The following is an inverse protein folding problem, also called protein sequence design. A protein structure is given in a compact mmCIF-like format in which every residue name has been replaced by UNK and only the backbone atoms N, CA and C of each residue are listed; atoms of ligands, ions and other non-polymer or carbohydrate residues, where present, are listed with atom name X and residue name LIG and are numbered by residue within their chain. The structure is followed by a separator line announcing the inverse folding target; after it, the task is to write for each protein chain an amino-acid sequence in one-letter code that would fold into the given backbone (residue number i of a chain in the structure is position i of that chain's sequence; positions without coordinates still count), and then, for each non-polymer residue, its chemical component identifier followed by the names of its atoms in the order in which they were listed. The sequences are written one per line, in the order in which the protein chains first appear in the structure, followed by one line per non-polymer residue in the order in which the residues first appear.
data_IF_177965581772
#
_entry.id   IF_177965581772
#
_cell.length_a   1.000
_cell.length_b   1.000
_cell.length_c   1.000
_cell.angle_alpha   90.00
_cell.angle_beta   90.00
_cell.angle_gamma   90.00
#
_symmetry.space_group_name_H-M   'P 1'
#
loop_
_entity.id
_entity.type
_entity.pdbx_description
1 polymer ?
#
# COMPACT_ATOMS: atom_id res chain seq x y z
N UNK A 1 99.51 13.38 -22.91
CA UNK A 1 98.13 12.56 -23.53
C UNK A 1 96.84 12.19 -22.44
N UNK A 2 96.42 12.94 -22.26
CA UNK A 2 94.55 12.73 -21.79
C UNK A 2 93.88 12.52 -22.42
N UNK A 3 93.39 11.79 -22.15
CA UNK A 3 92.02 11.43 -23.33
C UNK A 3 90.56 11.39 -22.12
N UNK A 4 89.50 12.82 -22.50
CA UNK A 4 88.43 12.99 -22.04
C UNK A 4 87.49 11.96 -22.53
N UNK A 5 86.82 11.06 -21.88
CA UNK A 5 85.42 9.86 -22.14
C UNK A 5 84.60 10.85 -21.50
N UNK A 6 83.80 11.75 -22.85
CA UNK A 6 82.49 11.97 -22.41
C UNK A 6 81.41 11.05 -22.52
N UNK A 7 80.30 10.84 -21.27
CA UNK A 7 79.30 9.81 -20.76
C UNK A 7 77.53 10.94 -20.66
N UNK A 8 77.40 10.40 -22.02
CA UNK A 8 76.04 10.70 -22.31
C UNK A 8 75.02 10.41 -21.81
N UNK A 9 74.59 11.06 -20.73
CA UNK A 9 72.97 10.96 -19.71
C UNK A 9 72.13 10.61 -20.73
N UNK A 10 71.45 9.69 -20.69
CA UNK A 10 69.83 9.94 -21.88
C UNK A 10 68.82 9.98 -20.57
N UNK A 11 68.23 10.25 -20.75
CA UNK A 11 67.09 11.26 -19.59
C UNK A 11 65.52 10.69 -20.22
N UNK A 12 65.26 9.83 -20.19
CA UNK A 12 64.06 9.03 -20.87
C UNK A 12 62.62 9.89 -20.06
N UNK A 13 62.13 10.84 -20.07
CA UNK A 13 60.64 11.79 -19.78
C UNK A 13 59.83 10.29 -19.79
N UNK A 14 59.19 9.95 -19.11
CA UNK A 14 58.08 9.04 -18.93
C UNK A 14 56.82 9.91 -18.81
N UNK A 15 55.95 10.36 -19.44
CA UNK A 15 54.74 11.45 -19.94
C UNK A 15 53.81 10.14 -18.71
N UNK A 16 53.02 10.43 -17.81
CA UNK A 16 52.28 9.67 -17.06
C UNK A 16 50.65 9.80 -18.40
N UNK A 17 49.97 8.88 -18.56
CA UNK A 17 49.20 8.78 -19.42
C UNK A 17 48.00 8.42 -18.21
N UNK A 18 47.55 9.69 -17.83
CA UNK A 18 46.21 9.96 -17.50
C UNK A 18 44.61 9.32 -17.70
N UNK A 19 44.81 8.27 -17.27
CA UNK A 19 43.40 7.35 -17.82
C UNK A 19 42.09 8.24 -16.97
N UNK A 20 41.65 8.77 -17.96
CA UNK A 20 40.48 9.10 -17.86
C UNK A 20 39.26 8.42 -17.48
N UNK A 21 39.20 8.22 -16.12
CA UNK A 21 37.95 7.52 -16.02
C UNK A 21 36.55 8.29 -16.58
N UNK A 22 36.03 7.23 -17.58
CA UNK A 22 34.48 7.79 -18.13
C UNK A 22 33.78 8.24 -16.40
N UNK A 23 33.25 9.14 -16.29
CA UNK A 23 31.73 8.98 -15.27
C UNK A 23 31.16 8.59 -16.02
N UNK A 24 30.73 7.35 -15.03
CA UNK A 24 29.71 6.71 -15.48
C UNK A 24 28.60 7.90 -15.40
N UNK A 25 27.70 8.82 -15.73
CA UNK A 25 26.18 9.69 -15.68
C UNK A 25 25.36 8.40 -15.60
N UNK A 26 24.99 8.23 -13.90
CA UNK A 26 23.72 7.90 -13.52
C UNK A 26 22.52 8.06 -14.40
N UNK A 27 21.92 6.87 -15.36
CA UNK A 27 20.78 7.44 -16.18
C UNK A 27 19.72 8.22 -15.28
N UNK A 28 20.04 9.50 -15.91
CA UNK A 28 18.28 10.39 -14.64
C UNK A 28 17.33 9.87 -15.02
N UNK A 29 16.53 9.66 -13.69
CA UNK A 29 15.86 9.75 -13.36
C UNK A 29 14.30 10.02 -13.88
N UNK A 30 13.33 9.25 -14.40
CA UNK A 30 12.01 10.12 -14.98
C UNK A 30 11.14 10.05 -14.03
N UNK A 31 10.64 11.18 -14.04
CA UNK A 31 9.55 11.37 -13.25
C UNK A 31 8.33 11.83 -13.91
N UNK A 32 6.94 10.93 -14.11
CA UNK A 32 6.00 11.35 -14.44
C UNK A 32 5.29 12.93 -14.36
N UNK A 33 4.53 13.89 -15.05
CA UNK A 33 4.41 15.18 -14.78
C UNK A 33 2.45 14.59 -14.99
N UNK A 34 1.96 15.28 -15.13
CA UNK A 34 0.43 15.17 -15.26
C UNK A 34 -0.24 14.15 -16.14
N UNK A 35 0.60 14.24 -17.57
CA UNK A 35 0.38 13.04 -18.43
C UNK A 35 1.51 12.38 -18.58
N UNK A 36 1.85 11.09 -18.33
CA UNK A 36 2.72 10.10 -18.67
C UNK A 36 3.39 9.47 -19.97
N UNK A 37 4.39 10.09 -19.94
CA UNK A 37 5.51 9.58 -21.43
C UNK A 37 5.23 8.08 -21.89
N UNK A 38 4.60 7.99 -22.72
CA UNK A 38 4.63 6.64 -23.47
C UNK A 38 5.92 6.19 -24.31
N UNK A 39 6.32 4.70 -24.04
CA UNK A 39 7.35 4.37 -24.85
C UNK A 39 7.60 2.92 -25.52
N UNK A 40 7.78 2.83 -26.46
CA UNK A 40 7.88 1.68 -27.34
C UNK A 40 8.54 0.66 -26.46
N UNK A 41 8.50 -0.99 -25.62
CA UNK A 41 9.11 -1.96 -24.98
C UNK A 41 10.71 -1.63 -25.24
N UNK A 42 11.14 -1.70 -26.88
CA UNK A 42 11.75 -1.75 -27.22
C UNK A 42 13.19 -0.58 -26.68
N UNK A 43 12.34 0.72 -26.61
CA UNK A 43 13.35 1.79 -26.13
C UNK A 43 14.01 1.57 -24.86
N UNK A 44 13.43 1.07 -24.22
CA UNK A 44 13.62 0.61 -22.63
C UNK A 44 13.81 -0.64 -22.33
N UNK A 45 14.38 -1.36 -23.47
CA UNK A 45 14.97 -2.93 -23.59
C UNK A 45 13.95 -4.27 -22.62
N UNK A 46 12.69 -3.95 -23.33
CA UNK A 46 11.83 -4.77 -23.25
C UNK A 46 11.71 -5.56 -24.65
N UNK A 47 11.33 -6.66 -25.08
CA UNK A 47 10.92 -7.96 -25.57
C UNK A 47 9.15 -7.07 -26.54
N UNK A 48 8.60 -6.13 -27.29
CA UNK A 48 7.52 -5.93 -27.27
C UNK A 48 6.58 -6.96 -27.76
N UNK A 49 6.63 -8.41 -28.14
CA UNK A 49 5.71 -9.28 -28.21
C UNK A 49 5.70 -9.55 -26.90
N UNK A 50 6.70 -10.03 -26.27
CA UNK A 50 6.46 -10.52 -25.05
C UNK A 50 5.97 -9.80 -23.76
N UNK A 51 5.95 -8.68 -24.18
CA UNK A 51 4.85 -7.34 -23.11
C UNK A 51 3.68 -7.62 -24.11
N UNK A 52 3.26 -7.43 -24.77
CA UNK A 52 2.14 -8.22 -25.64
C UNK A 52 1.45 -9.09 -24.79
N UNK A 53 2.36 -10.76 -24.88
CA UNK A 53 2.04 -11.60 -24.27
C UNK A 53 1.58 -11.76 -23.09
N UNK A 54 2.30 -10.56 -22.21
CA UNK A 54 2.01 -10.93 -20.83
C UNK A 54 0.51 -9.96 -20.52
N UNK A 55 0.20 -8.93 -21.29
CA UNK A 55 -1.07 -8.28 -21.83
C UNK A 55 -2.55 -8.97 -21.88
N UNK A 56 -1.98 -9.86 -23.26
CA UNK A 56 -3.00 -11.18 -23.59
C UNK A 56 -3.13 -11.70 -22.26
N UNK A 57 -2.46 -12.30 -21.66
CA UNK A 57 -2.34 -12.94 -20.76
C UNK A 57 -3.22 -12.74 -19.31
N UNK A 58 -3.11 -11.38 -19.05
CA UNK A 58 -3.74 -11.05 -17.89
C UNK A 58 -5.41 -10.51 -18.29
N UNK A 59 -5.27 -10.51 -19.87
CA UNK A 59 -6.45 -10.21 -20.16
C UNK A 59 -7.27 -11.51 -20.27
N UNK A 60 -6.80 -12.62 -20.80
CA UNK A 60 -7.17 -14.17 -20.59
C UNK A 60 -7.44 -14.97 -19.54
N UNK A 61 -7.10 -13.78 -18.10
CA UNK A 61 -6.83 -14.04 -16.94
C UNK A 61 -8.00 -13.75 -16.14
N UNK A 62 -9.24 -13.03 -16.49
CA UNK A 62 -10.00 -12.34 -15.57
C UNK A 62 -10.87 -13.28 -14.98
N UNK A 63 -11.02 -12.60 -13.67
CA UNK A 63 -11.30 -13.49 -12.49
C UNK A 63 -12.94 -13.35 -12.46
N UNK A 64 -13.24 -14.83 -12.13
CA UNK A 64 -14.93 -14.98 -12.16
C UNK A 64 -15.99 -14.66 -11.42
N UNK A 65 -15.12 -13.41 -10.50
CA UNK A 65 -16.18 -13.10 -9.70
C UNK A 65 -17.36 -11.91 -10.19
N UNK A 66 -18.22 -11.91 -9.96
CA UNK A 66 -19.05 -11.17 -10.28
C UNK A 66 -18.61 -9.18 -10.23
N UNK A 67 -18.99 -8.16 -11.87
CA UNK A 67 -18.93 -6.94 -11.62
C UNK A 67 -19.37 -6.65 -10.49
N UNK A 68 -20.60 -6.44 -10.32
CA UNK A 68 -21.33 -6.22 -9.01
C UNK A 68 -20.46 -6.71 -7.93
N UNK A 69 -19.68 -5.48 -7.31
CA UNK A 69 -19.28 -5.73 -5.97
C UNK A 69 -19.69 -6.11 -4.45
N UNK A 70 -21.25 -5.38 -4.94
CA UNK A 70 -22.07 -6.18 -3.92
C UNK A 70 -22.34 -7.21 -4.03
N UNK A 71 -22.69 -8.24 -5.51
CA UNK A 71 -23.21 -9.27 -5.47
C UNK A 71 -21.71 -10.28 -4.92
N UNK A 72 -20.56 -9.34 -5.34
CA UNK A 72 -18.96 -10.36 -4.92
C UNK A 72 -19.27 -10.55 -3.46
N UNK A 73 -19.76 -9.04 -3.05
CA UNK A 73 -19.34 -9.22 -1.12
C UNK A 73 -20.60 -10.38 -0.89
N UNK A 74 -21.63 -10.61 -1.53
CA UNK A 74 -22.40 -11.30 -0.48
C UNK A 74 -22.32 -13.04 -1.01
N UNK A 75 -21.59 -13.01 -2.18
CA UNK A 75 -21.02 -14.76 -1.89
C UNK A 75 -19.63 -14.89 -1.56
N UNK A 76 -18.66 -13.89 -0.96
CA UNK A 76 -17.93 -14.06 -0.37
C UNK A 76 -17.72 -13.46 1.25
N UNK A 77 -17.67 -12.39 1.53
CA UNK A 77 -17.56 -12.15 3.12
C UNK A 77 -18.78 -11.75 3.86
N UNK A 78 -19.94 -11.53 2.90
CA UNK A 78 -21.13 -11.54 3.66
C UNK A 78 -21.52 -12.74 4.20
N UNK A 79 -21.23 -13.78 3.60
CA UNK A 79 -21.64 -15.05 4.22
C UNK A 79 -20.49 -15.15 5.91
N UNK A 80 -19.79 -14.66 6.47
CA UNK A 80 -19.62 -14.26 7.33
C UNK A 80 -20.35 -13.23 8.52
N UNK A 81 -20.02 -13.65 9.94
CA UNK A 81 -20.63 -13.18 11.13
C UNK A 81 -20.52 -11.48 11.18
N UNK A 82 -22.23 -10.84 11.36
CA UNK A 82 -21.57 -9.79 10.89
C UNK A 82 -21.08 -9.30 9.62
N UNK A 83 -21.88 -10.08 8.39
CA UNK A 83 -21.27 -9.96 7.28
C UNK A 83 -21.89 -8.49 5.89
N UNK A 84 -22.71 -7.66 6.48
CA UNK A 84 -23.62 -6.97 6.14
C UNK A 84 -22.71 -5.98 5.58
N UNK A 85 -22.75 -5.32 4.51
CA UNK A 85 -21.69 -4.39 3.94
C UNK A 85 -22.81 -2.88 4.59
N UNK A 86 -21.82 -2.12 4.86
CA UNK A 86 -22.18 -0.63 5.45
C UNK A 86 -21.14 0.29 5.22
N UNK A 87 -20.54 -0.06 4.11
CA UNK A 87 -19.94 1.24 2.92
C UNK A 87 -19.98 1.52 2.06
N UNK A 88 -19.80 2.39 0.92
CA UNK A 88 -19.71 2.62 -0.50
C UNK A 88 -19.29 0.62 -1.24
N UNK A 89 -20.35 0.31 -1.99
CA UNK A 89 -19.85 -0.55 -3.10
C UNK A 89 -19.51 0.11 -4.33
N UNK A 90 -18.74 -0.05 -5.55
CA UNK A 90 -18.88 0.29 -6.74
C UNK A 90 -18.49 -1.07 -7.82
N UNK A 91 -19.24 -1.15 -8.41
CA UNK A 91 -19.47 -2.21 -9.96
C UNK A 91 -18.20 -2.00 -10.57
N UNK A 92 -17.15 -3.01 -10.57
CA UNK A 92 -15.82 -3.01 -11.49
C UNK A 92 -16.04 -2.85 -13.08
N UNK A 93 -14.67 -2.46 -13.64
CA UNK A 93 -14.69 -2.64 -14.78
C UNK A 93 -14.22 -4.14 -15.41
N UNK A 94 -13.66 -4.21 -16.39
CA UNK A 94 -12.75 -5.31 -17.26
C UNK A 94 -11.82 -4.89 -16.66
N UNK A 95 -10.99 -6.62 -17.48
CA UNK A 95 -9.37 -6.62 -16.77
C UNK A 95 -8.57 -5.13 -17.27
N UNK A 96 -8.07 -4.47 -16.50
CA UNK A 96 -7.62 -3.37 -16.57
C UNK A 96 -5.78 -3.27 -16.46
N UNK A 97 -5.06 -2.51 -16.65
CA UNK A 97 -3.70 -2.57 -16.16
C UNK A 97 -2.53 -1.42 -16.97
N UNK A 98 -1.68 -1.37 -16.64
CA UNK A 98 -0.50 -0.65 -16.90
C UNK A 98 1.05 -1.24 -16.25
N UNK A 99 1.55 -1.13 -17.22
CA UNK A 99 3.26 -1.54 -17.00
C UNK A 99 4.25 -0.33 -17.52
N UNK A 100 4.84 -0.09 -16.41
CA UNK A 100 5.56 1.44 -16.19
C UNK A 100 6.92 0.61 -16.22
N UNK A 101 8.16 0.69 -16.89
CA UNK A 101 9.42 0.56 -16.84
C UNK A 101 10.78 1.60 -16.95
N UNK A 102 11.24 2.00 -16.11
CA UNK A 102 12.25 3.14 -16.23
C UNK A 102 11.42 4.09 -16.04
N UNK A 103 10.05 4.17 -15.42
CA UNK A 103 9.56 5.27 -15.34
C UNK A 103 8.64 5.86 -16.56
N UNK A 104 8.45 5.05 -17.47
CA UNK A 104 7.56 5.06 -18.68
C UNK A 104 6.71 3.84 -19.33
N UNK A 105 5.36 4.81 -19.11
CA UNK A 105 4.64 3.40 -19.61
C UNK A 105 4.83 3.26 -21.15
N UNK A 106 4.99 1.03 -21.09
CA UNK A 106 5.17 0.57 -22.03
C UNK A 106 3.90 -0.38 -22.50
N UNK A 107 2.98 -0.21 -21.65
CA UNK A 107 1.59 -1.28 -21.85
C UNK A 107 1.07 -0.34 -21.20
N UNK A 108 -0.39 -0.49 -21.80
CA UNK A 108 -1.78 -0.26 -21.16
C UNK A 108 -2.53 -1.16 -21.63
N UNK A 109 -3.98 -1.81 -20.69
CA UNK A 109 -5.20 -1.81 -21.37
C UNK A 109 -6.28 -1.75 -20.72
N UNK A 110 -7.41 -2.25 -21.01
CA UNK A 110 -8.84 -1.90 -20.57
C UNK A 110 -9.25 -0.51 -20.28
N UNK A 111 -9.25 -0.04 -19.04
CA UNK A 111 -9.82 1.35 -19.35
C UNK A 111 -8.89 2.18 -17.50
N UNK A 112 -7.28 2.17 -18.28
CA UNK A 112 -6.62 2.30 -16.93
C UNK A 112 -6.92 4.12 -16.03
N UNK A 113 -7.67 4.15 -16.59
CA UNK A 113 -8.16 5.67 -15.98
C UNK A 113 -9.53 5.31 -15.25
N UNK A 114 -9.80 4.88 -15.41
CA UNK A 114 -11.40 4.59 -14.22
C UNK A 114 -10.87 4.10 -13.28
N UNK A 115 -11.51 5.00 -12.04
CA UNK A 115 -11.02 4.41 -10.86
C UNK A 115 -12.23 3.31 -10.29
N UNK A 116 -11.85 2.34 -9.96
CA UNK A 116 -12.25 1.61 -9.09
C UNK A 116 -12.06 0.53 -7.85
N UNK A 117 -12.92 0.37 -6.82
CA UNK A 117 -12.62 -0.02 -5.72
C UNK A 117 -11.08 -1.06 -5.85
N UNK A 118 -10.21 -0.53 -4.88
CA UNK A 118 -9.07 -1.36 -5.28
C UNK A 118 -8.65 -2.33 -3.44
N UNK A 119 -9.56 -2.48 -2.85
CA UNK A 119 -9.86 -3.33 -1.91
C UNK A 119 -8.86 -2.84 -0.64
N UNK A 120 -8.06 -4.13 -0.37
CA UNK A 120 -6.98 -3.80 0.55
C UNK A 120 -5.50 -3.23 0.16
N UNK A 121 -5.47 -2.95 -1.50
CA UNK A 121 -4.43 -1.76 -1.44
C UNK A 121 -4.58 -0.86 -0.66
N UNK A 122 -5.55 -0.44 -0.60
CA UNK A 122 -6.07 0.71 0.63
C UNK A 122 -5.05 0.75 1.21
N UNK A 123 -4.84 -0.39 2.36
CA UNK A 123 -4.00 -0.20 3.38
C UNK A 123 -2.56 0.39 2.92
N UNK A 124 -1.88 0.24 1.68
CA UNK A 124 -0.64 0.66 1.75
C UNK A 124 -1.05 1.96 1.86
N UNK A 125 -1.59 2.98 1.31
CA UNK A 125 -2.09 4.32 1.09
C UNK A 125 -2.06 4.54 3.11
N UNK A 126 -2.75 3.59 3.61
CA UNK A 126 -2.92 3.96 5.16
C UNK A 126 -1.70 3.82 5.62
N UNK A 127 -1.12 2.99 5.57
CA UNK A 127 0.20 2.85 5.67
C UNK A 127 1.45 4.18 5.60
N UNK A 128 1.11 4.54 4.59
CA UNK A 128 1.86 5.90 4.08
C UNK A 128 1.48 6.97 4.80
N UNK A 129 -0.25 7.25 5.01
CA UNK A 129 -0.58 8.35 6.29
C UNK A 129 -0.09 8.24 7.41
N UNK A 130 0.21 7.21 8.13
CA UNK A 130 1.26 6.61 9.52
C UNK A 130 2.30 7.26 9.21
N UNK A 131 2.94 6.70 8.14
CA UNK A 131 4.68 7.05 7.67
C UNK A 131 4.40 8.69 7.86
N UNK A 132 3.57 9.10 7.29
CA UNK A 132 3.94 10.82 7.62
C UNK A 132 3.42 11.65 8.72
N UNK A 133 2.88 10.72 9.26
CA UNK A 133 2.51 11.15 11.35
C UNK A 133 3.56 10.94 11.74
N UNK A 134 4.67 10.18 11.27
CA UNK A 134 5.63 9.41 12.02
C UNK A 134 6.65 10.11 11.37
N UNK A 135 7.41 10.96 10.31
CA UNK A 135 7.58 11.88 9.80
C UNK A 135 8.04 13.04 9.90
N UNK A 136 6.73 13.75 10.59
CA UNK A 136 6.29 14.76 10.92
C UNK A 136 6.67 14.78 12.90
N UNK A 137 6.90 13.41 13.19
CA UNK A 137 6.89 13.95 14.24
C UNK A 137 5.76 13.31 15.41
N UNK A 138 4.50 13.81 14.65
CA UNK A 138 2.50 13.57 15.72
C UNK A 138 3.21 11.96 16.16
N UNK A 139 3.97 11.02 15.80
CA UNK A 139 4.59 9.69 16.28
C UNK A 139 5.68 9.59 16.47
N UNK A 140 6.48 9.26 17.69
CA UNK A 140 7.65 9.83 17.88
C UNK A 140 8.24 8.32 18.04
N UNK A 141 8.15 7.61 17.97
CA UNK A 141 8.17 5.94 17.46
C UNK A 141 7.14 4.85 16.97
N UNK A 142 7.26 4.31 15.92
CA UNK A 142 6.70 3.17 15.83
C UNK A 142 6.25 2.21 16.68
N UNK A 143 7.31 1.86 18.19
CA UNK A 143 7.36 1.12 19.37
C UNK A 143 6.91 1.40 20.61
N UNK A 144 6.52 2.72 20.57
CA UNK A 144 5.08 3.66 21.00
C UNK A 144 3.83 2.81 21.51
N UNK A 145 3.29 2.70 22.23
CA UNK A 145 2.05 2.63 22.31
C UNK A 145 0.94 3.02 21.74
N UNK A 146 0.04 3.11 20.79
CA UNK A 146 -1.03 3.23 20.28
C UNK A 146 -1.78 4.54 21.74
N UNK A 147 -2.05 3.46 22.83
CA UNK A 147 -2.68 4.21 23.49
C UNK A 147 -1.99 5.28 24.24
N UNK A 148 -0.89 5.95 23.89
CA UNK A 148 0.06 7.17 24.44
C UNK A 148 -0.71 8.13 23.57
N UNK A 149 -1.05 8.09 22.67
CA UNK A 149 -1.72 9.22 21.36
C UNK A 149 -3.14 9.16 21.40
N UNK A 150 -4.18 8.39 22.11
CA UNK A 150 -5.26 8.55 22.06
C UNK A 150 -6.26 9.35 23.45
N UNK A 151 -6.60 10.15 22.78
CA UNK A 151 -7.69 10.62 23.38
C UNK A 151 -8.89 9.87 23.05
N UNK A 152 -10.18 9.59 23.86
CA UNK A 152 -11.34 9.56 24.04
C UNK A 152 -12.19 9.85 22.38
N UNK A 153 -12.65 9.55 21.86
CA UNK A 153 -12.99 9.62 20.90
C UNK A 153 -14.64 9.90 20.77
N UNK A 154 -15.04 11.46 20.47
CA UNK A 154 -16.75 11.31 20.09
C UNK A 154 -17.21 10.83 19.17
N UNK A 155 -17.94 9.76 19.34
CA UNK A 155 -18.52 8.63 18.00
C UNK A 155 -19.65 9.95 17.78
N UNK A 156 -20.20 9.93 16.43
CA UNK A 156 -21.10 10.53 15.96
C UNK A 156 -21.88 9.62 14.89
N UNK A 157 -23.11 9.75 14.72
CA UNK A 157 -24.05 9.08 14.05
C UNK A 157 -25.24 9.68 13.45
N UNK A 158 -24.69 10.26 12.01
CA UNK A 158 -25.48 11.12 11.11
C UNK A 158 -27.59 10.60 10.93
N UNK A 159 -27.53 8.81 11.48
CA UNK A 159 -28.86 8.17 11.29
C UNK A 159 -29.47 8.32 12.19
N UNK A 160 -28.85 8.83 13.55
CA UNK A 160 -29.60 8.60 14.75
C UNK A 160 -30.61 10.84 15.39
N UNK A 161 -31.63 10.46 14.20
CA UNK A 161 -31.99 12.43 13.91
C UNK A 161 -32.75 11.73 14.95
N UNK A 162 -33.67 10.37 15.20
CA UNK A 162 -35.11 10.42 15.79
C UNK A 162 -35.10 10.94 17.57
N UNK A 163 -34.13 10.67 18.52
CA UNK A 163 -34.28 10.87 19.99
C UNK A 163 -33.54 11.69 20.28
N UNK A 164 -34.44 12.94 20.67
CA UNK A 164 -33.78 14.01 20.92
C UNK A 164 -33.47 14.67 23.00
N UNK A 165 -33.76 13.15 23.70
CA UNK A 165 -33.35 12.90 24.85
C UNK A 165 -31.87 12.58 24.85
N UNK A 166 -31.30 11.73 24.18
CA UNK A 166 -30.36 11.62 24.23
C UNK A 166 -29.25 12.83 23.63
N UNK A 167 -29.46 13.69 22.95
CA UNK A 167 -28.37 14.49 22.61
C UNK A 167 -28.19 15.47 23.90
N UNK A 168 -28.92 15.59 24.91
CA UNK A 168 -28.48 16.40 25.98
C UNK A 168 -27.72 15.55 26.98
N UNK A 169 -27.31 14.03 26.68
CA UNK A 169 -26.78 13.14 27.92
C UNK A 169 -25.50 13.82 27.68
N UNK A 170 -24.61 12.94 28.75
CA UNK A 170 -23.35 12.75 28.09
C UNK A 170 -23.19 12.23 27.07
N UNK A 171 -21.95 13.35 26.31
CA UNK A 171 -21.48 12.49 24.90
C UNK A 171 -20.52 11.33 25.30
N UNK A 172 -21.43 9.78 24.52
CA UNK A 172 -20.93 8.72 24.66
C UNK A 172 -19.31 9.00 23.84
N UNK A 173 -18.53 8.40 25.21
CA UNK A 173 -17.20 8.87 24.19
C UNK A 173 -16.46 7.17 24.51
N UNK A 174 -16.16 7.01 23.49
CA UNK A 174 -15.09 5.70 22.71
C UNK A 174 -13.90 5.59 22.65
N UNK A 175 -13.13 4.80 23.68
CA UNK A 175 -11.89 4.61 24.08
C UNK A 175 -11.58 3.01 23.57
N UNK A 176 -10.59 3.90 22.33
CA UNK A 176 -10.36 2.46 21.20
C UNK A 176 -9.59 1.61 21.80
N UNK A 177 -8.46 2.03 22.69
CA UNK A 177 -7.55 1.11 23.50
C UNK A 177 -6.96 1.13 24.95
N UNK A 178 -8.38 1.47 25.44
CA UNK A 178 -8.66 1.13 26.63
C UNK A 178 -8.26 -0.27 27.83
N UNK A 179 -8.83 -1.56 26.94
CA UNK A 179 -8.54 -2.32 27.41
C UNK A 179 -6.71 -2.66 27.93
N UNK A 180 -6.85 -3.81 29.13
CA UNK A 180 -5.24 -4.04 29.56
C UNK A 180 -4.47 -4.59 28.41
N UNK A 181 -5.16 -5.52 27.74
CA UNK A 181 -4.49 -5.78 26.36
C UNK A 181 -3.91 -4.91 25.43
N UNK A 182 -4.82 -4.00 24.67
CA UNK A 182 -4.95 -2.84 23.85
C UNK A 182 -3.90 -1.83 24.42
N UNK A 183 -3.95 -1.61 25.71
CA UNK A 183 -2.58 -0.52 26.01
C UNK A 183 -1.03 -0.90 25.85
N UNK A 184 -1.20 -2.19 25.33
CA UNK A 184 0.28 -2.53 25.38
C UNK A 184 0.32 -2.78 23.77
N UNK A 185 -0.40 -2.36 22.97
CA UNK A 185 -0.17 -2.79 21.68
C UNK A 185 0.36 -1.56 21.28
N UNK A 186 1.54 -1.69 20.45
CA UNK A 186 2.19 -0.17 19.59
C UNK A 186 2.27 0.04 17.98
N UNK A 187 2.38 0.97 17.73
CA UNK A 187 2.66 1.32 16.46
C UNK A 187 2.51 -0.09 15.10
N UNK A 188 3.60 0.04 15.77
CA UNK A 188 4.36 -1.63 14.62
C UNK A 188 3.14 -3.01 14.98
N UNK A 189 2.63 -2.99 15.69
CA UNK A 189 2.06 -4.23 16.21
C UNK A 189 0.71 -4.05 15.22
N UNK A 190 0.25 -2.77 15.19
CA UNK A 190 -1.17 -2.73 14.45
C UNK A 190 -0.79 -2.41 12.67
N UNK A 191 0.79 -1.84 12.67
CA UNK A 191 1.30 -2.02 11.16
C UNK A 191 1.58 -3.45 10.88
N UNK A 192 1.86 -4.72 11.56
CA UNK A 192 2.03 -5.94 10.93
C UNK A 192 1.26 -6.44 10.81
N UNK A 193 0.09 -5.75 11.81
CA UNK A 193 -0.87 -7.14 11.60
C UNK A 193 -0.98 -8.59 12.64
N UNK A 194 -0.33 -8.14 13.71
CA UNK A 194 0.37 -8.47 14.87
C UNK A 194 -0.37 -8.01 16.21
N UNK A 195 -1.48 -7.11 16.04
CA UNK A 195 -1.79 -6.86 17.29
C UNK A 195 -2.37 -7.18 18.56
N UNK A 196 -3.40 -8.21 17.58
CA UNK A 196 -4.58 -8.91 18.00
C UNK A 196 -5.37 -7.94 19.02
N UNK A 197 -5.86 -6.49 18.70
CA UNK A 197 -6.74 -5.42 19.06
C UNK A 197 -7.99 -6.52 19.19
N UNK A 198 -8.33 -5.79 20.57
CA UNK A 198 -9.78 -6.71 20.47
C UNK A 198 -10.81 -5.29 21.24
N UNK A 199 -11.91 -5.52 20.32
CA UNK A 199 -13.14 -4.81 20.56
C UNK A 199 -13.97 -4.85 19.69
N UNK A 200 -15.27 -4.16 19.04
CA UNK A 200 -16.16 -3.56 18.29
C UNK A 200 -15.93 -2.91 17.88
N UNK A 201 -15.97 -2.46 16.31
CA UNK A 201 -15.34 -0.99 15.67
C UNK A 201 -16.43 -0.74 14.73
N UNK A 202 -17.35 0.02 14.53
CA UNK A 202 -18.34 0.62 13.55
C UNK A 202 -19.21 -0.81 13.64
N UNK A 203 -19.80 -1.41 14.56
CA UNK A 203 -20.90 -2.72 14.87
C UNK A 203 -19.78 -3.69 13.86
N UNK A 204 -18.41 -4.12 13.77
CA UNK A 204 -18.28 -5.27 13.57
C UNK A 204 -16.91 -5.85 14.70
N UNK A 205 -17.70 -6.61 15.20
CA UNK A 205 -16.20 -7.21 16.25
C UNK A 205 -14.92 -7.33 15.57
N UNK A 206 -13.91 -7.85 16.15
CA UNK A 206 -12.48 -8.25 15.84
C UNK A 206 -12.49 -9.62 15.23
N UNK A 207 -12.91 -10.22 16.31
CA UNK A 207 -13.60 -12.14 16.05
C UNK A 207 -14.29 -12.56 14.35
N UNK A 208 -15.10 -11.26 14.27
CA UNK A 208 -15.81 -11.34 12.74
C UNK A 208 -15.53 -11.51 11.43
N UNK A 209 -14.32 -11.17 11.60
CA UNK A 209 -13.57 -10.97 10.54
C UNK A 209 -12.58 -11.89 10.31
N UNK A 210 -13.15 -12.77 9.51
CA UNK A 210 -12.35 -14.28 9.08
C UNK A 210 -12.14 -14.98 10.51
N UNK A 211 -13.66 -15.68 10.67
CA UNK A 211 -13.82 -15.91 12.13
C UNK A 211 -13.12 -17.66 12.29
N UNK A 212 -12.83 -18.14 12.78
CA UNK A 212 -12.79 -19.31 13.37
C UNK A 212 -13.78 -20.53 12.60
N UNK A 213 -13.92 -21.46 12.19
CA UNK A 213 -14.87 -22.05 11.82
C UNK A 213 -15.61 -22.84 13.35
N UNK A 214 -14.61 -23.04 14.52
CA UNK A 214 -15.33 -23.06 15.85
C UNK A 214 -16.47 -21.71 16.37
N UNK A 215 -17.65 -21.24 16.58
CA UNK A 215 -18.15 -21.02 16.84
C UNK A 215 -17.82 -20.12 18.48
N UNK A 216 -17.67 -21.46 19.23
CA UNK A 216 -16.71 -21.48 20.42
C UNK A 216 -15.75 -20.51 20.80
N UNK A 217 -14.96 -20.64 20.02
CA UNK A 217 -13.31 -19.98 20.14
C UNK A 217 -14.15 -18.43 19.85
N UNK A 218 -14.89 -17.79 19.71
CA UNK A 218 -14.95 -16.63 19.16
C UNK A 218 -14.93 -15.83 19.92
N UNK A 219 -15.91 -15.75 20.82
CA UNK A 219 -15.28 -15.20 22.36
C UNK A 219 -14.70 -15.45 23.56
N UNK A 220 -14.19 -16.72 23.31
CA UNK A 220 -13.68 -17.49 24.17
C UNK A 220 -12.00 -17.98 23.81
N UNK A 221 -11.68 -17.36 22.64
CA UNK A 221 -9.77 -17.96 22.26
C UNK A 221 -9.05 -16.87 23.20
N UNK A 222 -7.97 -17.29 23.77
CA UNK A 222 -7.00 -16.04 24.40
C UNK A 222 -6.42 -15.24 23.69
N UNK A 223 -6.16 -13.91 23.84
CA UNK A 223 -5.55 -13.12 23.23
C UNK A 223 -3.93 -13.39 23.52
N UNK A 224 -3.30 -13.51 21.53
CA UNK A 224 -1.86 -13.85 21.52
C UNK A 224 -1.23 -12.47 22.32
N UNK A 225 -0.18 -12.27 22.58
CA UNK A 225 0.52 -11.18 22.76
C UNK A 225 1.10 -10.21 21.43
N UNK A 226 0.64 -9.00 22.13
CA UNK A 226 1.69 -8.05 20.56
C UNK A 226 2.57 -8.50 20.25
N UNK A 227 2.65 -8.86 18.83
CA UNK A 227 3.87 -8.96 18.07
C UNK A 227 4.00 -10.09 17.90
N UNK A 228 3.67 -11.23 18.17
CA UNK A 228 3.49 -12.47 18.59
C UNK A 228 2.75 -13.45 17.20
N UNK A 229 1.74 -12.83 16.97
CA UNK A 229 1.34 -13.50 16.05
C UNK A 229 0.72 -12.82 14.98
N UNK A 230 0.58 -13.47 13.47
CA UNK A 230 0.13 -12.15 12.63
C UNK A 230 -1.14 -12.65 12.11
N UNK A 231 -2.28 -12.24 11.93
CA UNK A 231 -3.93 -12.38 12.05
C UNK A 231 -4.03 -11.14 10.90
N UNK A 232 -4.26 -11.19 9.71
CA UNK A 232 -4.92 -10.49 9.02
C UNK A 232 -6.40 -10.45 8.99
N UNK A 233 -6.58 -9.05 9.39
CA UNK A 233 -8.23 -8.54 10.29
C UNK A 233 -8.12 -7.12 9.31
N UNK A 234 -9.32 -6.86 9.31
CA UNK A 234 -9.60 -5.30 8.59
C UNK A 234 -10.55 -4.70 9.59
N UNK A 235 -11.20 -4.99 10.82
CA UNK A 235 -11.55 -4.31 12.05
C UNK A 235 -10.53 -3.88 12.84
N UNK A 236 -9.05 -4.16 12.76
CA UNK A 236 -8.01 -3.94 13.01
C UNK A 236 -7.43 -2.85 12.28
N UNK A 237 -7.53 -3.03 11.23
CA UNK A 237 -6.62 -2.07 10.30
C UNK A 237 -7.57 -1.10 10.62
N UNK A 238 -8.97 -0.81 10.84
CA UNK A 238 -9.78 0.23 10.66
C UNK A 238 -9.81 0.98 12.01
N UNK A 239 -9.32 -0.05 13.19
CA UNK A 239 -8.60 0.82 14.36
C UNK A 239 -7.24 1.46 14.32
N UNK A 240 -6.44 1.12 13.37
CA UNK A 240 -5.66 1.75 13.04
C UNK A 240 -5.81 3.43 12.29
N UNK A 241 -7.03 3.10 10.99
CA UNK A 241 -6.96 4.43 10.78
C UNK A 241 -7.49 5.19 11.31
N UNK A 242 -8.57 4.98 12.35
CA UNK A 242 -9.27 5.40 13.40
C UNK A 242 -7.56 6.26 14.36
N UNK A 243 -7.03 5.43 14.77
CA UNK A 243 -6.53 6.21 15.88
C UNK A 243 -5.21 6.97 14.65
N UNK A 244 -5.02 6.82 13.55
CA UNK A 244 -4.06 7.48 12.75
C UNK A 244 -4.98 8.88 12.09
N UNK A 245 -6.12 8.81 12.47
CA UNK A 245 -7.37 10.19 12.36
C UNK A 245 -7.21 11.06 13.43
N UNK A 246 -7.42 10.13 14.64
CA UNK A 246 -7.00 10.90 15.99
C UNK A 246 -5.79 11.85 15.95
N UNK A 247 -4.85 11.17 15.56
CA UNK A 247 -3.00 11.92 15.53
C UNK A 247 -2.96 13.19 14.57
N UNK A 248 -3.45 12.62 13.27
CA UNK A 248 -3.79 13.72 12.27
C UNK A 248 -4.83 14.93 12.89
N UNK A 249 -5.57 14.81 13.86
CA UNK A 249 -6.83 15.76 13.51
C UNK A 249 -7.10 16.45 12.40
N UNK A 250 -7.41 15.74 11.49
CA UNK A 250 -7.26 15.63 9.72
C UNK A 250 -8.13 14.50 9.56
N UNK A 251 -8.38 14.37 8.28
CA UNK A 251 -9.37 13.34 7.45
C UNK A 251 -8.06 13.16 6.91
N UNK A 252 -7.77 11.74 7.17
CA UNK A 252 -6.65 11.11 6.04
C UNK A 252 -6.99 11.15 3.83
N UNK A 253 -8.25 11.21 3.86
CA UNK A 253 -7.94 11.72 2.37
C UNK A 253 -7.54 13.18 2.13
N UNK A 254 -7.28 14.13 3.06
CA UNK A 254 -6.58 15.28 3.00
C UNK A 254 -5.39 15.11 2.78
N UNK A 255 -5.04 14.45 4.02
CA UNK A 255 -3.76 14.50 4.78
C UNK A 255 -2.67 13.44 3.13
N UNK A 256 -3.57 12.56 2.93
CA UNK A 256 -2.90 11.63 1.17
C UNK A 256 -2.82 12.86 0.56
N UNK A 257 -3.80 13.37 0.23
CA UNK A 257 -4.31 14.35 -1.07
C UNK A 257 -2.91 15.38 -0.72
N UNK A 258 -3.02 16.35 -0.06
CA UNK A 258 -1.74 17.41 0.56
C UNK A 258 -0.70 16.43 0.50
N UNK A 259 0.09 15.79 0.88
CA UNK A 259 1.16 15.36 0.80
C UNK A 259 1.78 14.38 -0.25
N UNK A 260 1.05 13.45 -0.51
CA UNK A 260 1.43 12.86 -1.72
C UNK A 260 1.06 12.32 -2.99
N UNK A 261 -0.66 12.95 -3.30
CA UNK A 261 -1.33 12.49 -4.53
C UNK A 261 -0.81 13.59 -5.31
N UNK A 262 -1.48 14.91 -4.88
CA UNK A 262 -0.72 16.24 -5.83
C UNK A 262 0.87 16.00 -5.89
N UNK A 263 1.38 16.07 -5.63
CA UNK A 263 2.99 16.07 -5.44
C UNK A 263 3.47 14.91 -6.44
N UNK A 264 2.79 13.53 -6.47
CA UNK A 264 3.01 12.39 -7.84
C UNK A 264 1.95 12.69 -9.03
N UNK A 265 1.42 14.19 -8.94
CA UNK A 265 0.46 14.26 -9.88
C UNK A 265 -0.53 13.39 -10.03
N UNK A 266 -1.23 12.74 -9.12
CA UNK A 266 -2.26 11.87 -9.38
C UNK A 266 -3.06 12.53 -9.66
N UNK A 267 -4.44 12.01 -10.50
CA UNK A 267 -5.96 12.64 -10.91
C UNK A 267 -7.07 13.21 -9.56
N UNK A 268 -7.59 13.66 -9.84
CA UNK A 268 -8.94 14.15 -8.87
C UNK A 268 -10.14 13.00 -8.53
N UNK A 269 -9.76 12.20 -9.26
CA UNK A 269 -11.21 11.10 -10.02
C UNK A 269 -11.18 10.23 -8.42
N UNK A 270 -9.70 10.16 -7.46
CA UNK A 270 -9.35 8.68 -6.46
C UNK A 270 -10.40 9.54 -5.60
N UNK A 271 -11.32 8.83 -4.72
CA UNK A 271 -11.68 8.53 -3.05
C UNK A 271 -11.29 7.65 -2.01
N UNK A 272 -11.44 7.90 -0.98
CA UNK A 272 -11.36 7.40 -0.09
C UNK A 272 -12.41 7.09 1.10
N UNK A 273 -13.38 6.38 0.80
CA UNK A 273 -14.28 6.29 1.70
C UNK A 273 -14.42 5.60 3.33
N UNK A 274 -14.64 6.01 3.96
CA UNK A 274 -15.15 5.06 5.39
C UNK A 274 -17.11 3.90 4.97
N UNK A 275 -17.28 3.64 6.28
CA UNK A 275 -18.28 3.10 6.18
C UNK A 275 -19.75 3.98 6.48
N UNK A 276 -20.56 4.13 6.45
CA UNK A 276 -21.82 4.65 6.67
C UNK A 276 -21.82 5.57 8.13
N UNK A 277 -21.71 4.53 9.11
CA UNK A 277 -21.73 5.01 10.70
C UNK A 277 -20.22 5.12 10.67
N UNK A 278 -19.20 5.39 10.40
CA UNK A 278 -17.92 6.00 10.88
C UNK A 278 -17.60 7.02 10.96
N UNK A 279 -18.33 7.90 11.57
CA UNK A 279 -18.33 9.30 12.11
C UNK A 279 -17.49 9.13 13.73
N UNK A 280 -17.15 10.79 13.38
CA UNK A 280 -16.58 11.22 14.54
C UNK A 280 -16.79 12.67 14.41
N UNK A 281 -16.95 13.22 15.91
CA UNK A 281 -16.87 14.27 16.45
C UNK A 281 -15.19 14.68 16.63
N UNK A 282 -14.34 15.52 15.77
CA UNK A 282 -13.18 15.95 15.59
C UNK A 282 -12.91 17.45 15.71
N UNK A 283 -12.46 17.75 17.03
CA UNK A 283 -12.28 19.78 17.02
C UNK A 283 -13.47 20.69 16.89
N UNK A 284 -14.87 20.11 16.84
CA UNK A 284 -16.12 20.83 16.53
C UNK A 284 -16.35 20.22 15.33
N UNK A 285 -15.79 19.37 14.18
CA UNK A 285 -16.44 18.83 12.66
C UNK A 285 -16.83 17.85 12.89
N UNK A 286 -17.48 16.91 12.25
CA UNK A 286 -18.26 16.08 12.19
C UNK A 286 -17.23 15.48 10.95
N UNK A 287 -16.23 14.44 11.03
CA UNK A 287 -15.67 13.94 10.10
C UNK A 287 -15.89 12.41 10.08
N UNK A 288 -15.46 11.74 8.93
CA UNK A 288 -15.58 10.49 8.70
C UNK A 288 -14.12 9.78 8.98
N UNK A 289 -13.63 8.50 9.60
CA UNK A 289 -13.26 7.63 9.49
C UNK A 289 -12.77 7.10 8.19
N UNK A 290 -11.63 7.05 7.32
CA UNK A 290 -11.81 5.50 6.19
C UNK A 290 -12.08 4.39 7.01
N UNK A 291 -12.05 3.53 5.51
CA UNK A 291 -12.13 2.16 6.06
C UNK A 291 -11.05 1.84 5.40
N UNK A 292 -10.02 1.34 6.07
CA UNK A 292 -8.20 0.27 6.05
C UNK A 292 -8.67 -0.43 4.81
N UNK A 293 -9.53 -1.42 4.15
CA UNK A 293 -9.49 -2.46 3.40
C UNK A 293 -10.57 -3.09 2.69
N UNK A 294 -12.12 -2.28 2.61
CA UNK A 294 -13.00 -2.15 2.06
C UNK A 294 -13.78 -3.54 2.03
N UNK A 295 -12.97 -4.17 3.54
CA UNK A 295 -13.95 -5.81 3.50
C UNK A 295 -15.47 -5.68 3.43
N UNK A 296 -15.74 -4.55 4.47
CA UNK A 296 -17.57 -4.68 4.19
C UNK A 296 -18.26 -3.23 3.67
N UNK A 297 -17.29 -3.28 2.38
CA UNK A 297 -17.28 -1.40 1.47
C UNK A 297 -16.48 -0.46 1.85
N UNK A 298 -16.47 0.33 1.32
CA UNK A 298 -15.66 1.82 1.49
C UNK A 298 -14.18 1.33 0.79
N UNK A 299 -13.23 2.07 1.68
CA UNK A 299 -11.55 1.82 0.90
C UNK A 299 -11.69 2.80 -0.02
N UNK A 300 -10.48 2.86 -0.61
CA UNK A 300 -10.19 3.55 -1.93
C UNK A 300 -10.40 2.98 -3.58
N UNK A 301 -11.40 4.02 -3.97
CA UNK A 301 -11.44 3.87 -5.39
C UNK A 301 -10.75 4.89 -6.32
N UNK A 302 -10.21 4.29 -7.21
CA UNK A 302 -8.93 4.81 -7.77
C UNK A 302 -8.52 4.11 -8.97
N UNK A 303 -8.09 4.44 -9.78
CA UNK A 303 -7.53 4.49 -11.19
C UNK A 303 -6.10 3.92 -10.63
N UNK A 304 -5.80 3.20 -12.16
CA UNK A 304 -4.90 2.01 -12.79
C UNK A 304 -3.46 2.96 -12.75
N UNK A 305 -3.49 4.47 -13.08
CA UNK A 305 -2.78 5.00 -13.73
C UNK A 305 -2.36 5.82 -12.14
N UNK A 306 -3.21 5.92 -11.06
CA UNK A 306 -2.82 6.41 -9.94
C UNK A 306 -2.42 5.47 -8.99
N UNK A 307 -2.47 4.47 -9.32
CA UNK A 307 -2.07 3.05 -8.28
C UNK A 307 -0.86 3.24 -8.66
N UNK A 308 -0.52 3.33 -10.11
CA UNK A 308 1.09 3.14 -10.81
C UNK A 308 1.91 4.10 -10.27
N UNK A 309 1.22 5.75 -9.93
CA UNK A 309 2.14 6.30 -9.70
C UNK A 309 2.54 6.08 -8.30
N UNK A 310 1.52 5.67 -7.23
CA UNK A 310 1.78 5.25 -5.93
C UNK A 310 2.72 4.39 -5.97
N UNK A 311 2.89 3.49 -6.74
CA UNK A 311 3.75 1.79 -6.99
C UNK A 311 5.31 3.04 -7.13
N UNK A 312 5.03 3.81 -8.22
CA UNK A 312 6.55 4.07 -8.81
C UNK A 312 7.20 4.90 -7.58
N UNK A 313 5.87 6.13 -6.61
CA UNK A 313 6.97 6.56 -5.71
C UNK A 313 7.62 5.57 -4.80
N UNK A 314 7.03 4.42 -4.42
CA UNK A 314 7.57 3.44 -3.61
C UNK A 314 8.61 2.82 -4.27
N UNK A 315 8.94 2.89 -5.46
CA UNK A 315 9.91 2.15 -6.18
C UNK A 315 10.89 3.23 -5.99
N UNK A 316 11.05 4.39 -6.10
CA UNK A 316 12.21 5.29 -6.05
C UNK A 316 11.87 5.77 -4.65
N UNK A 317 12.04 4.75 -3.64
CA UNK A 317 12.23 4.99 -1.89
C UNK A 317 11.48 6.33 -1.25
N UNK A 318 10.18 6.77 -1.59
CA UNK A 318 9.14 7.90 -1.31
C UNK A 318 10.17 9.00 -2.07
N UNK A 319 10.46 9.16 -2.92
CA UNK A 319 11.44 10.39 -3.63
C UNK A 319 10.36 10.69 -4.69
N UNK A 320 10.00 11.80 -5.36
CA UNK A 320 9.42 12.23 -6.15
C UNK A 320 9.91 13.12 -6.88
N UNK A 321 10.62 13.23 -7.84
CA UNK A 321 11.86 14.78 -8.17
C UNK A 321 12.81 14.69 -7.07
N UNK A 322 12.98 16.01 -6.88
CA UNK A 322 13.58 16.24 -5.64
C UNK A 322 13.36 16.23 -4.26
N UNK A 323 11.68 15.93 -4.58
CA UNK A 323 11.04 15.99 -2.54
C UNK A 323 11.14 15.01 -2.36
N UNK A 324 11.39 14.48 -1.13
CA UNK A 324 11.48 12.82 -0.26
C UNK A 324 9.89 13.12 0.02
N UNK A 325 9.24 12.31 -0.33
CA UNK A 325 7.44 12.41 0.45
C UNK A 325 7.39 11.33 1.17
N UNK A 326 7.62 10.55 1.17
CA UNK A 326 7.79 9.56 2.43
C UNK A 326 9.47 9.19 2.72
N UNK A 327 9.83 9.51 4.19
CA UNK A 327 11.31 9.04 4.43
C UNK A 327 11.26 7.16 3.82
N UNK A 328 12.59 7.17 3.48
CA UNK A 328 13.50 6.00 2.97
C UNK A 328 13.10 5.14 4.08
N UNK A 329 13.84 5.26 5.38
CA UNK A 329 13.52 4.68 6.49
C UNK A 329 11.95 4.03 6.86
N UNK A 330 11.12 4.76 6.67
CA UNK A 330 9.33 4.35 6.57
C UNK A 330 9.04 3.11 5.48
N UNK A 331 9.74 3.15 4.44
CA UNK A 331 9.53 2.15 3.29
C UNK A 331 10.50 0.89 3.39
N UNK A 332 12.02 1.35 4.31
CA UNK A 332 12.62 -0.12 4.89
C UNK A 332 11.81 -0.78 5.80
N UNK A 333 11.28 -0.10 6.82
CA UNK A 333 10.73 -1.01 8.09
C UNK A 333 9.15 -1.26 7.13
N UNK A 334 8.66 -0.81 5.75
CA UNK A 334 7.36 -1.39 5.46
C UNK A 334 7.66 -2.54 4.58
N UNK A 335 8.84 -2.36 4.04
CA UNK A 335 9.58 -3.76 3.41
C UNK A 335 10.74 -4.74 3.86
N UNK A 336 10.28 -4.68 5.79
CA UNK A 336 11.23 -5.26 6.34
C UNK A 336 10.17 -6.56 7.03
N UNK A 337 11.05 -7.66 6.58
CA UNK A 337 9.61 -8.87 6.48
C UNK A 337 9.25 -8.91 8.70
N UNK A 338 7.92 -9.07 8.70
CA UNK A 338 7.24 -9.49 10.07
C UNK A 338 7.72 -10.74 10.42
N UNK A 339 8.23 -10.86 11.61
CA UNK A 339 9.07 -11.67 12.36
C UNK A 339 7.67 -13.08 12.61
N UNK A 340 6.70 -12.53 12.61
CA UNK A 340 5.85 -13.71 12.18
C UNK A 340 5.15 -14.22 11.33
N UNK A 341 5.21 -13.54 10.36
CA UNK A 341 4.87 -13.53 9.09
C UNK A 341 5.83 -13.02 7.82
N UNK A 342 6.71 -13.94 7.33
CA UNK A 342 8.29 -13.26 6.77
C UNK A 342 7.55 -12.67 5.12
N UNK A 343 6.73 -13.17 4.57
CA UNK A 343 6.00 -12.87 3.49
C UNK A 343 5.60 -11.60 3.42
N UNK A 344 5.40 -10.92 5.27
CA UNK A 344 4.25 -9.71 4.52
C UNK A 344 5.44 -8.59 5.93
N UNK A 345 5.24 -7.23 5.01
CA UNK A 345 5.70 -5.92 5.96
C UNK A 345 4.55 -4.90 6.61
N UNK A 346 4.87 -4.38 6.51
CA UNK A 346 3.47 -3.24 6.95
C UNK A 346 2.61 -3.10 6.45
N UNK A 347 1.65 -2.86 6.73
CA UNK A 347 0.02 -2.79 5.73
C UNK A 347 0.19 -2.75 4.03
N UNK A 348 -0.22 -4.27 4.01
CA UNK A 348 -0.06 -4.75 2.44
C UNK A 348 1.08 -4.74 1.49
N UNK A 349 2.05 -4.19 2.28
CA UNK A 349 3.93 -4.65 1.90
C UNK A 349 3.62 -6.22 1.86
N UNK A 350 3.00 -7.27 0.66
CA UNK A 350 3.30 -8.47 0.23
C UNK A 350 4.91 -8.80 -0.26
N UNK A 351 5.72 -9.40 0.26
CA UNK A 351 6.90 -9.56 0.64
C UNK A 351 7.20 -10.76 -0.16
N UNK A 352 8.47 -10.85 -1.13
CA UNK A 352 8.52 -11.83 -2.19
C UNK A 352 9.61 -12.59 -1.34
N UNK A 353 10.10 -12.52 0.15
CA UNK A 353 11.19 -12.83 0.94
C UNK A 353 11.51 -14.58 0.54
N UNK A 354 9.69 -15.24 0.57
CA UNK A 354 10.15 -17.08 0.60
C UNK A 354 9.66 -17.40 -0.97
N UNK A 355 9.46 -16.44 -2.36
CA UNK A 355 8.90 -16.54 -3.36
C UNK A 355 7.71 -17.71 -3.48
N UNK A 356 7.12 -17.39 -2.38
CA UNK A 356 6.22 -18.58 -2.27
C UNK A 356 4.67 -18.23 -3.21
N UNK A 357 4.36 -16.93 -3.49
CA UNK A 357 3.49 -16.36 -3.92
C UNK A 357 3.84 -16.27 -5.47
N UNK A 358 4.97 -15.73 -5.58
CA UNK A 358 5.77 -15.10 -6.64
C UNK A 358 6.88 -15.82 -7.26
N UNK A 359 7.25 -17.46 -7.21
CA UNK A 359 8.81 -17.82 -7.54
C UNK A 359 9.26 -17.16 -8.66
N UNK A 360 8.43 -16.70 -9.56
CA UNK A 360 9.26 -15.93 -10.99
C UNK A 360 9.57 -14.54 -10.51
N UNK A 361 9.30 -13.99 -9.84
CA UNK A 361 9.75 -12.51 -9.48
C UNK A 361 11.42 -12.83 -8.82
N UNK A 362 11.89 -11.44 -8.43
CA UNK A 362 13.17 -11.41 -7.76
C UNK A 362 12.56 -11.27 -5.96
N UNK A 363 13.81 -11.77 -5.12
CA UNK A 363 13.34 -12.16 -4.08
C UNK A 363 13.21 -10.40 -3.59
N UNK A 364 14.11 -9.08 -3.92
CA UNK A 364 13.47 -8.16 -3.35
C UNK A 364 12.17 -7.13 -4.10
N UNK A 365 11.43 -7.65 -5.22
CA UNK A 365 10.38 -7.63 -5.48
C UNK A 365 9.50 -7.79 -4.70
N UNK A 366 8.13 -6.72 -4.22
CA UNK A 366 7.21 -6.91 -3.40
C UNK A 366 5.74 -6.68 -4.24
N UNK A 367 4.12 -6.82 -3.45
CA UNK A 367 3.45 -6.32 -3.99
C UNK A 367 2.68 -5.25 -3.24
N UNK A 368 1.55 -4.77 -3.79
CA UNK A 368 0.27 -4.66 -2.66
C UNK A 368 -0.80 -4.67 -3.72
N UNK A 369 -2.16 -5.54 -2.85
CA UNK A 369 -3.05 -6.68 -3.25
C UNK A 369 -4.01 -6.51 -2.36
N UNK A 370 -5.53 -6.33 -3.56
CA UNK A 370 -6.59 -6.32 -2.92
C UNK A 370 -7.57 -7.32 -3.49
N UNK A 371 -8.65 -7.55 -2.99
CA UNK A 371 -9.44 -8.50 -3.23
C UNK A 371 -10.04 -8.79 -4.43
N UNK A 372 -10.46 -9.57 -5.45
CA UNK A 372 -10.56 -9.23 -7.23
C UNK A 372 -9.02 -9.01 -7.94
N UNK A 373 -8.38 -9.21 -6.61
CA UNK A 373 -6.40 -8.92 -7.28
C UNK A 373 -6.37 -7.99 -8.01
N UNK A 374 -6.50 -6.85 -7.83
CA UNK A 374 -5.90 -5.68 -7.89
C UNK A 374 -5.09 -5.86 -7.05
N UNK A 375 -3.39 -5.74 -7.74
CA UNK A 375 -2.31 -5.75 -7.98
C UNK A 375 -1.67 -4.30 -8.41
N UNK A 376 -0.17 -4.12 -7.75
CA UNK A 376 0.52 -2.67 -7.55
C UNK A 376 1.99 -4.08 -7.50
N UNK A 377 2.68 -4.63 -8.59
CA UNK A 377 3.95 -5.26 -8.13
C UNK A 377 4.77 -4.01 -8.67
N UNK A 378 6.12 -4.38 -7.56
CA UNK A 378 7.17 -3.48 -7.80
C UNK A 378 8.17 -4.17 -7.80
N UNK A 379 8.82 -4.12 -8.46
CA UNK A 379 9.97 -4.88 -9.20
C UNK A 379 11.49 -3.72 -9.11
N UNK A 380 11.95 -3.89 -7.77
CA UNK A 380 13.62 -2.70 -8.04
C UNK A 380 14.38 -3.32 -8.82
N UNK A 381 14.76 -4.64 -8.86
CA UNK A 381 15.98 -4.96 -9.65
C UNK A 381 15.31 -4.33 -10.96
N UNK A 382 14.77 -4.61 -11.74
CA UNK A 382 14.39 -4.62 -12.90
C UNK A 382 13.41 -3.40 -13.44
N UNK A 383 13.68 -2.07 -12.43
CA UNK A 383 12.66 -0.95 -12.36
C UNK A 383 11.72 -1.20 -13.26
N UNK A 384 10.70 -2.08 -12.39
CA UNK A 384 9.31 -2.30 -13.23
C UNK A 384 8.39 -1.76 -12.18
N UNK A 385 7.21 -1.23 -12.91
CA UNK A 385 5.69 -1.06 -12.09
C UNK A 385 4.63 -1.50 -12.64
N UNK A 386 3.59 -2.76 -12.27
CA UNK A 386 3.02 -3.12 -13.11
C UNK A 386 1.33 -3.14 -12.19
N UNK A 387 0.77 -2.42 -12.50
CA UNK A 387 -0.87 -2.78 -12.18
C UNK A 387 -1.36 -3.54 -13.12
N UNK A 388 -2.10 -4.58 -11.90
CA UNK A 388 -3.26 -5.21 -12.77
C UNK A 388 -4.43 -5.75 -12.09
N UNK A 389 -5.13 -5.36 -12.50
CA UNK A 389 -6.77 -5.60 -11.91
C UNK A 389 -7.86 -6.65 -12.50
N UNK A 390 -8.21 -7.42 -11.57
CA UNK A 390 -9.56 -8.43 -11.82
C UNK A 390 -8.66 -9.10 -12.79
N UNK A 391 -7.56 -9.77 -12.47
CA UNK A 391 -7.13 -10.95 -12.52
C UNK A 391 -7.15 -11.94 -11.87
N UNK A 392 -7.25 -13.39 -12.18
CA UNK A 392 -7.25 -14.55 -11.26
C UNK A 392 -5.98 -14.97 -10.07
N UNK A 393 -6.20 -14.74 -9.13
CA UNK A 393 -5.49 -14.52 -7.78
C UNK A 393 -4.02 -15.72 -8.29
N UNK A 394 -4.46 -16.65 -9.17
CA UNK A 394 -3.68 -17.95 -9.25
C UNK A 394 -2.55 -17.78 -10.18
N UNK A 395 -3.40 -16.90 -10.87
CA UNK A 395 -2.52 -16.43 -12.14
C UNK A 395 -1.54 -15.11 -12.14
N UNK A 396 -1.18 -14.35 -10.74
CA UNK A 396 -0.28 -13.57 -10.65
C UNK A 396 0.86 -13.97 -11.07
N UNK A 397 1.55 -15.30 -10.40
CA UNK A 397 2.90 -15.49 -10.50
C UNK A 397 3.12 -15.71 -12.44
N UNK A 398 1.96 -16.39 -13.22
CA UNK A 398 1.71 -16.58 -15.00
C UNK A 398 2.11 -15.06 -15.54
N UNK A 399 1.51 -14.43 -14.92
CA UNK A 399 1.60 -12.69 -15.76
C UNK A 399 2.48 -11.81 -14.97
N UNK A 400 3.63 -12.00 -13.85
CA UNK A 400 4.68 -11.90 -13.31
C UNK A 400 6.10 -12.52 -14.71
N UNK A 401 5.88 -13.96 -14.52
CA UNK A 401 6.66 -14.81 -15.17
C UNK A 401 6.89 -14.59 -16.82
N UNK A 402 5.61 -14.05 -17.47
CA UNK A 402 5.53 -13.56 -18.60
C UNK A 402 6.13 -12.50 -18.77
N UNK A 403 5.48 -11.27 -18.30
CA UNK A 403 6.40 -10.00 -18.36
C UNK A 403 7.84 -9.61 -18.19
N UNK A 404 8.73 -11.04 -17.10
CA UNK A 404 10.11 -10.48 -16.83
C UNK A 404 10.72 -11.74 -17.92
N UNK A 405 10.09 -12.33 -18.75
CA UNK A 405 10.90 -12.72 -19.62
C UNK A 405 10.56 -11.73 -21.22
N UNK A 406 10.52 -10.88 -21.04
CA UNK A 406 10.58 -10.13 -21.84
C UNK A 406 11.55 -8.76 -21.72
N UNK A 407 12.06 -8.85 -20.48
CA UNK A 407 13.56 -8.06 -20.34
C UNK A 407 14.80 -8.85 -21.40
N UNK A 408 15.54 -7.84 -22.24
CA UNK A 408 16.74 -8.14 -22.70
C UNK A 408 17.63 -7.88 -21.97
#
# INVERSE_FOLDING_TARGET
MNRSFFIVLLITIASPVFSQKKKVVSPTIYYPGKEWIHKKPEEVGMDAAKVKEAVDFAISHEVKNPRSMEQNHYQTFGKEPFGDAIGPMKDRGAPTGIIIKNGYVIAEWGEPMRPDMTHSVTKSFLSATVGLAYDRGLIKSINDTVYKYMAPIHLYSPIETGNKADRFGKPELFDLFNTRHNKTITWNDMLRQTSDWEGTLWGKPDWADRPSADPKEWLTRKRNAPGSFYEYNDTRVNALALATLNVWRKPLPQVLKENIMDEINASSTWRWYGYDNAWIVLDGSVVQSVSGGGHWGGGMIISAYDMARFGYLTLRHGKWNDKQLISEQWLKWSTTPTPAQTGYGFMNYFLNTDKKDLPSAPVSAYTHIGNGTNMIYVDKENDIVAVVRWIDNKSLDGFVNTLLKAIK
#
